data_IF_971513317900
#
_entry.id   IF_971513317900
#
_cell.length_a   1.000
_cell.length_b   1.000
_cell.length_c   1.000
_cell.angle_alpha   90.00
_cell.angle_beta   90.00
_cell.angle_gamma   90.00
#
_symmetry.space_group_name_H-M   'P 1'
#
loop_
_entity.id
_entity.type
_entity.pdbx_description
1 polymer ?
#
# COMPACT_ATOMS: atom_id res chain seq x y z
N UNK A 1 11.07 39.56 -3.23
CA UNK A 1 11.62 38.19 -3.38
C UNK A 1 11.39 37.08 -2.73
N UNK A 2 10.33 36.50 -2.55
CA UNK A 2 9.54 35.80 -1.73
C UNK A 2 10.19 34.23 -1.50
N UNK A 3 11.47 34.71 -0.78
CA UNK A 3 12.08 33.16 -0.21
C UNK A 3 10.76 31.66 0.22
N UNK A 4 11.14 30.73 -0.84
CA UNK A 4 10.02 29.51 -0.31
C UNK A 4 10.96 29.37 1.14
N UNK A 5 10.30 28.84 1.73
CA UNK A 5 10.65 27.76 3.14
C UNK A 5 11.49 26.70 2.48
N UNK A 6 12.48 26.67 2.45
CA UNK A 6 12.88 24.98 2.33
C UNK A 6 11.94 24.18 3.64
N UNK A 7 11.00 23.01 3.24
CA UNK A 7 10.90 22.12 4.13
C UNK A 7 11.98 21.10 4.25
N UNK A 8 12.80 21.03 5.52
CA UNK A 8 13.46 20.13 5.43
C UNK A 8 12.76 19.08 6.31
N UNK A 9 12.85 17.41 5.84
CA UNK A 9 12.82 16.52 5.93
C UNK A 9 13.70 15.82 6.63
N UNK A 10 13.52 15.34 7.76
CA UNK A 10 14.45 14.23 8.27
C UNK A 10 14.02 13.01 8.35
N UNK A 11 14.01 11.89 8.39
CA UNK A 11 13.83 10.49 8.52
C UNK A 11 15.12 9.06 8.49
N UNK A 12 14.20 8.66 9.79
CA UNK A 12 15.23 7.12 10.10
C UNK A 12 13.92 6.11 9.69
N UNK A 13 14.87 4.97 9.80
CA UNK A 13 14.16 3.79 9.65
C UNK A 13 14.98 2.79 10.39
N UNK A 14 14.66 1.69 10.86
CA UNK A 14 14.52 0.58 10.69
C UNK A 14 14.23 -0.75 10.13
N UNK A 15 15.14 -1.45 9.54
CA UNK A 15 14.17 -2.55 9.16
C UNK A 15 14.98 -4.03 9.53
N UNK A 16 14.06 -5.04 10.02
CA UNK A 16 15.06 -6.67 10.73
C UNK A 16 13.91 -7.33 9.60
N UNK A 17 15.06 -8.32 9.21
CA UNK A 17 14.42 -9.91 8.81
C UNK A 17 14.69 -10.92 9.84
N UNK A 18 13.23 -11.64 9.24
CA UNK A 18 13.75 -12.91 10.31
C UNK A 18 13.12 -14.31 10.05
N UNK A 19 14.13 -15.23 9.39
CA UNK A 19 13.49 -16.31 8.75
C UNK A 19 13.93 -17.45 9.92
N UNK A 20 12.68 -18.26 9.82
CA UNK A 20 12.54 -19.55 11.13
C UNK A 20 11.92 -20.59 10.14
N UNK A 21 13.34 -21.44 10.15
CA UNK A 21 13.47 -22.66 9.62
C UNK A 21 13.44 -22.64 7.87
N UNK A 22 12.81 -23.33 7.35
CA UNK A 22 12.83 -22.75 5.91
C UNK A 22 11.61 -22.26 4.94
N UNK A 23 10.69 -22.10 5.96
CA UNK A 23 9.34 -22.08 5.78
C UNK A 23 8.41 -20.58 5.76
N UNK A 24 9.58 -20.42 7.04
CA UNK A 24 8.73 -19.00 7.36
C UNK A 24 9.64 -17.46 7.35
N UNK A 25 9.23 -16.90 6.70
CA UNK A 25 9.97 -15.70 6.29
C UNK A 25 9.37 -14.62 6.60
N UNK A 26 10.02 -13.15 7.89
CA UNK A 26 9.33 -12.53 8.38
C UNK A 26 10.26 -11.08 8.29
N UNK A 27 9.52 -9.73 7.80
CA UNK A 27 10.05 -8.66 7.96
C UNK A 27 9.36 -7.73 8.64
N UNK A 28 10.02 -6.67 9.18
CA UNK A 28 9.14 -5.80 9.93
C UNK A 28 10.25 -4.64 9.57
N UNK A 29 9.52 -3.46 9.05
CA UNK A 29 10.23 -2.40 9.26
C UNK A 29 9.22 -0.98 9.82
N UNK A 30 10.33 -0.43 10.78
CA UNK A 30 9.80 1.11 11.63
C UNK A 30 10.48 1.81 11.06
N UNK A 31 9.77 3.33 10.79
CA UNK A 31 10.12 4.55 10.39
C UNK A 31 9.48 5.86 10.96
N UNK A 32 10.34 6.45 11.39
CA UNK A 32 10.48 7.84 11.90
C UNK A 32 10.31 9.24 10.68
N UNK A 33 9.72 10.04 10.58
CA UNK A 33 9.75 11.02 9.91
C UNK A 33 9.47 12.01 10.32
N UNK A 34 9.85 13.37 9.95
CA UNK A 34 9.79 14.78 10.39
C UNK A 34 9.70 16.19 9.23
N UNK A 35 8.79 16.84 8.88
CA UNK A 35 8.95 17.63 7.87
C UNK A 35 8.89 18.97 9.28
N UNK A 36 9.65 20.08 8.86
CA UNK A 36 9.50 21.06 9.84
C UNK A 36 8.53 21.91 9.78
N UNK A 37 7.82 21.78 11.10
CA UNK A 37 6.66 22.44 11.62
C UNK A 37 5.47 21.74 11.42
N UNK A 38 5.78 20.54 11.63
CA UNK A 38 4.84 19.44 11.38
C UNK A 38 5.49 18.36 12.41
N UNK A 39 4.49 17.44 13.05
CA UNK A 39 4.63 16.25 14.24
C UNK A 39 5.28 15.63 13.59
N UNK A 40 5.20 14.60 14.41
CA UNK A 40 6.35 13.33 13.77
C UNK A 40 5.35 12.16 13.17
N UNK A 41 5.78 11.93 12.40
CA UNK A 41 5.02 10.16 11.39
C UNK A 41 5.69 9.50 11.83
N UNK A 42 5.05 8.38 12.73
CA UNK A 42 5.44 7.01 13.27
C UNK A 42 5.25 5.75 11.67
N UNK A 43 5.26 5.45 11.49
CA UNK A 43 5.22 4.06 10.76
C UNK A 43 5.37 2.77 10.68
N UNK A 44 4.57 1.51 11.33
CA UNK A 44 5.20 0.13 10.93
C UNK A 44 4.56 -0.29 10.16
N UNK A 45 5.27 -1.24 9.12
CA UNK A 45 5.12 -2.61 8.83
C UNK A 45 5.77 -3.57 8.86
N UNK A 46 4.27 -4.70 8.70
CA UNK A 46 5.03 -6.24 8.95
C UNK A 46 4.28 -6.88 8.45
N UNK A 47 5.62 -8.13 7.22
CA UNK A 47 5.35 -8.89 6.14
C UNK A 47 5.73 -9.88 6.34
N UNK A 48 4.66 -11.20 5.84
CA UNK A 48 4.76 -12.25 6.50
C UNK A 48 4.79 -13.45 4.94
N UNK A 49 6.02 -14.50 4.92
CA UNK A 49 5.99 -15.14 3.99
C UNK A 49 5.45 -16.83 4.90
N UNK A 50 5.04 -17.22 4.59
CA UNK A 50 4.54 -19.12 4.99
C UNK A 50 4.75 -19.85 4.30
N UNK A 51 5.56 -20.44 3.94
CA UNK A 51 5.17 -21.80 2.80
C UNK A 51 4.60 -22.97 3.60
N UNK A 52 3.29 -23.04 2.89
CA UNK A 52 2.81 -23.61 3.60
C UNK A 52 2.32 -25.41 3.24
N UNK A 53 2.91 -25.83 1.25
CA UNK A 53 3.59 -26.67 1.12
C UNK A 53 4.47 -26.17 0.39
N UNK A 54 5.34 -27.12 -0.37
CA UNK A 54 6.66 -26.88 -1.42
C UNK A 54 5.75 -25.62 -2.41
N UNK A 55 4.49 -25.99 -2.97
CA UNK A 55 4.14 -25.42 -3.61
C UNK A 55 3.35 -23.71 -3.51
N UNK A 56 2.66 -24.28 -2.68
CA UNK A 56 1.60 -22.72 -1.91
C UNK A 56 2.16 -22.10 -0.62
N UNK A 57 2.37 -20.70 -0.74
CA UNK A 57 2.90 -19.75 0.25
C UNK A 57 1.84 -18.82 0.41
N UNK A 58 1.13 -18.74 1.46
CA UNK A 58 0.44 -17.50 1.99
C UNK A 58 1.07 -16.02 2.48
N UNK A 59 1.24 -15.42 2.40
CA UNK A 59 1.70 -13.79 2.31
C UNK A 59 0.92 -13.07 3.35
N UNK A 60 1.19 -12.58 4.13
CA UNK A 60 0.14 -11.35 5.30
C UNK A 60 1.15 -10.34 5.12
N UNK A 61 0.43 -9.14 5.20
CA UNK A 61 0.94 -8.02 5.66
C UNK A 61 0.04 -7.25 6.24
N UNK A 62 1.02 -6.39 7.26
CA UNK A 62 -0.23 -5.38 7.97
C UNK A 62 1.19 -4.13 8.30
N UNK A 63 0.03 -3.02 8.68
CA UNK A 63 0.72 -1.39 8.65
C UNK A 63 0.11 -0.59 9.46
N UNK A 64 0.95 0.42 10.10
CA UNK A 64 -0.11 1.92 10.80
C UNK A 64 0.87 2.63 10.11
N UNK A 65 0.01 3.76 10.04
CA UNK A 65 0.71 5.14 10.06
C UNK A 65 0.02 5.86 11.00
N UNK A 66 0.91 6.91 11.94
CA UNK A 66 0.42 7.92 13.36
C UNK A 66 0.78 9.17 13.02
N UNK A 67 0.62 10.22 13.05
CA UNK A 67 0.42 11.92 13.01
C UNK A 67 0.15 12.46 13.80
N UNK A 68 -0.07 12.16 15.45
CA UNK A 68 -0.99 13.00 16.02
C UNK A 68 -0.91 14.69 16.28
N UNK A 69 -1.98 15.13 16.29
CA UNK A 69 -3.30 14.63 15.61
C UNK A 69 -3.86 14.72 14.03
N UNK A 70 -3.12 14.41 13.17
CA UNK A 70 -3.34 15.31 12.18
C UNK A 70 -3.75 13.61 10.85
N UNK A 71 -2.81 12.48 11.45
CA UNK A 71 -3.37 11.55 10.06
C UNK A 71 -2.82 9.88 11.10
N UNK A 72 -3.94 9.22 11.08
CA UNK A 72 -4.00 7.99 11.40
C UNK A 72 -3.91 6.92 9.54
N UNK A 73 -3.25 5.77 10.02
CA UNK A 73 -3.83 5.25 8.58
C UNK A 73 -3.29 3.63 8.81
N UNK A 74 -4.35 3.19 8.36
CA UNK A 74 -4.34 1.41 8.83
C UNK A 74 -4.31 0.70 7.44
N UNK A 75 -3.34 -0.24 7.41
CA UNK A 75 -3.25 -1.61 6.33
C UNK A 75 -3.38 -2.56 6.56
N UNK A 76 -4.18 -3.49 5.38
CA UNK A 76 -3.57 -4.87 5.90
C UNK A 76 -3.91 -5.76 4.51
N UNK A 77 -3.46 -6.89 4.52
CA UNK A 77 -3.28 -7.93 2.91
C UNK A 77 -3.39 -9.10 2.98
N UNK A 78 -3.51 -9.88 2.73
CA UNK A 78 -3.33 -11.62 2.59
C UNK A 78 -3.20 -11.98 1.01
N UNK A 79 -2.32 -12.74 0.87
CA UNK A 79 -2.24 -12.80 -0.87
C UNK A 79 -1.66 -14.97 -0.28
N UNK A 80 -2.49 -15.47 -1.64
CA UNK A 80 -2.26 -16.32 -1.66
C UNK A 80 -1.17 -17.17 -2.84
N UNK A 81 -0.18 -17.46 -2.92
CA UNK A 81 0.61 -17.77 -4.21
C UNK A 81 0.96 -19.16 -4.26
N UNK A 82 0.30 -19.65 -5.41
CA UNK A 82 0.56 -21.51 -5.71
C UNK A 82 0.98 -21.48 -7.31
N UNK A 83 2.18 -22.22 -7.14
CA UNK A 83 3.08 -22.98 -8.21
C UNK A 83 2.12 -24.09 -8.67
N UNK A 84 1.66 -23.96 -9.86
CA UNK A 84 1.10 -24.92 -10.63
C UNK A 84 1.92 -25.86 -11.28
N UNK A 85 3.19 -25.19 -12.13
CA UNK A 85 4.02 -25.78 -12.53
C UNK A 85 5.48 -25.14 -12.15
N UNK A 86 6.53 -25.73 -12.27
CA UNK A 86 8.08 -24.86 -12.04
C UNK A 86 7.39 -23.03 -13.08
N UNK A 87 7.22 -23.04 -13.83
CA UNK A 87 6.86 -21.81 -15.03
C UNK A 87 5.43 -21.32 -14.97
N UNK A 88 4.52 -22.07 -13.92
CA UNK A 88 3.52 -21.17 -13.69
C UNK A 88 3.37 -20.71 -12.34
N UNK A 89 2.50 -19.80 -11.96
CA UNK A 89 2.49 -19.71 -10.35
C UNK A 89 1.05 -18.68 -10.66
N UNK A 90 -0.01 -18.47 -9.98
CA UNK A 90 -0.86 -17.84 -9.49
C UNK A 90 -1.19 -17.33 -8.25
N UNK A 91 -1.62 -16.16 -8.30
CA UNK A 91 -1.47 -15.14 -7.03
C UNK A 91 -2.75 -14.87 -6.93
N UNK A 92 -3.38 -15.21 -5.65
CA UNK A 92 -4.92 -14.40 -5.33
C UNK A 92 -4.47 -13.18 -3.96
N UNK A 93 -5.18 -11.99 -4.44
CA UNK A 93 -4.70 -11.48 -3.19
C UNK A 93 -5.77 -10.64 -2.88
N UNK A 94 -5.95 -10.15 -1.87
CA UNK A 94 -7.27 -9.22 -1.16
C UNK A 94 -5.77 -8.07 0.19
N UNK A 95 -6.37 -6.51 0.11
CA UNK A 95 -5.94 -5.80 1.02
C UNK A 95 -6.81 -4.54 0.60
N UNK A 96 -6.61 -4.71 2.22
CA UNK A 96 -7.52 -3.18 2.62
C UNK A 96 -6.35 -1.96 3.04
N UNK A 97 -6.92 -0.68 3.10
CA UNK A 97 -6.43 0.55 3.49
C UNK A 97 -7.17 1.30 3.74
N UNK A 98 -7.04 1.87 5.26
CA UNK A 98 -8.33 2.64 5.57
C UNK A 98 -7.00 4.37 6.38
N UNK A 99 -7.79 5.80 6.31
CA UNK A 99 -6.77 6.46 6.88
C UNK A 99 -8.21 8.03 7.46
N UNK A 100 -7.77 8.11 7.82
CA UNK A 100 -8.47 9.19 8.77
C UNK A 100 -8.42 10.70 7.97
N UNK A 101 -7.79 10.70 6.49
CA UNK A 101 -7.27 11.76 5.78
C UNK A 101 -6.82 12.97 6.31
N UNK A 102 -5.79 13.63 5.53
CA UNK A 102 -4.82 14.52 6.23
C UNK A 102 -5.04 16.32 6.36
N UNK A 103 -5.02 16.41 7.28
CA UNK A 103 -5.18 17.94 7.79
C UNK A 103 -4.04 18.77 6.64
N UNK A 104 -4.09 18.74 5.62
CA UNK A 104 -3.11 19.74 4.75
C UNK A 104 -2.97 20.73 5.43
N UNK A 105 -2.51 21.69 5.80
CA UNK A 105 -2.05 23.18 5.80
C UNK A 105 -1.69 23.62 4.82
N UNK A 106 -2.55 23.21 4.16
CA UNK A 106 -2.27 23.74 2.67
C UNK A 106 -3.28 25.54 2.82
N UNK A 107 -3.38 26.27 1.79
CA UNK A 107 -4.08 27.68 1.35
C UNK A 107 -5.12 27.22 1.24
N UNK A 108 -5.84 25.96 1.07
CA UNK A 108 -7.33 25.67 0.74
C UNK A 108 -8.22 26.05 1.92
N UNK A 109 -8.15 25.74 3.08
CA UNK A 109 -8.79 24.99 4.44
C UNK A 109 -9.99 23.85 3.82
N UNK A 110 -9.10 22.99 3.16
CA UNK A 110 -10.20 21.94 3.15
C UNK A 110 -8.76 20.48 3.56
N UNK A 111 -9.14 19.76 3.95
CA UNK A 111 -8.45 18.38 4.85
C UNK A 111 -9.06 17.48 3.56
N UNK A 112 -7.97 16.53 3.20
CA UNK A 112 -8.19 15.57 2.63
C UNK A 112 -9.73 14.47 3.60
N UNK A 113 -10.55 14.19 2.89
CA UNK A 113 -11.50 13.42 3.90
C UNK A 113 -10.21 11.95 3.63
N UNK A 114 -11.19 11.30 4.63
CA UNK A 114 -10.69 9.96 4.99
C UNK A 114 -10.59 9.20 4.28
N UNK A 115 -10.28 7.69 3.81
CA UNK A 115 -10.22 7.09 2.69
C UNK A 115 -10.36 5.43 3.26
N UNK A 116 -11.48 4.59 3.11
CA UNK A 116 -11.38 3.12 3.04
C UNK A 116 -11.53 2.96 1.74
N UNK A 117 -10.60 1.80 1.21
CA UNK A 117 -10.35 1.67 0.53
C UNK A 117 -10.19 -0.36 0.24
N UNK A 118 -10.48 -1.16 -0.59
CA UNK A 118 -10.40 -2.22 -0.73
C UNK A 118 -9.91 -2.88 -2.05
N UNK A 119 -9.10 -3.66 -2.35
CA UNK A 119 -8.26 -4.59 -3.75
C UNK A 119 -8.69 -6.12 -3.37
N UNK A 120 -9.00 -6.21 -4.23
CA UNK A 120 -8.87 -7.45 -5.05
C UNK A 120 -7.93 -8.09 -5.89
N UNK A 121 -7.32 -8.84 -6.00
CA UNK A 121 -6.48 -9.43 -7.05
C UNK A 121 -6.65 -10.79 -7.65
N UNK A 122 -6.34 -11.20 -8.63
CA UNK A 122 -5.99 -12.34 -9.21
C UNK A 122 -4.83 -12.28 -10.14
N UNK A 123 -3.40 -12.99 -10.04
CA UNK A 123 -2.72 -12.96 -11.35
C UNK A 123 -2.15 -13.94 -11.58
N UNK A 124 -1.56 -13.95 -12.73
CA UNK A 124 -0.77 -15.54 -13.40
C UNK A 124 0.42 -15.26 -13.71
N UNK A 125 1.67 -15.40 -13.55
CA UNK A 125 2.95 -15.18 -13.57
C UNK A 125 3.52 -16.79 -14.37
N UNK A 126 3.73 -16.19 -15.85
CA UNK A 126 4.61 -17.59 -16.20
C UNK A 126 6.46 -17.16 -16.27
N UNK A 127 7.28 -17.93 -16.08
CA UNK A 127 8.48 -17.65 -16.29
C UNK A 127 9.19 -19.55 -16.25
N UNK A 128 10.07 -18.35 -17.55
CA UNK A 128 11.07 -19.57 -18.40
C UNK A 128 12.67 -18.82 -18.76
N UNK A 129 13.33 -19.46 -18.23
CA UNK A 129 14.82 -19.09 -18.26
C UNK A 129 15.08 -17.32 -17.35
N UNK A 130 15.17 -16.01 -18.72
CA UNK A 130 15.62 -15.24 -18.56
C UNK A 130 14.46 -14.09 -18.95
N UNK A 131 13.04 -15.14 -19.09
CA UNK A 131 12.00 -14.17 -19.28
C UNK A 131 10.82 -14.48 -18.59
N UNK A 132 9.88 -13.69 -17.86
CA UNK A 132 8.89 -13.48 -17.57
C UNK A 132 6.96 -12.38 -18.10
N UNK A 133 6.22 -13.24 -17.94
CA UNK A 133 5.10 -12.87 -18.43
C UNK A 133 3.89 -12.61 -17.31
N UNK A 134 3.77 -11.51 -16.59
CA UNK A 134 2.57 -11.40 -15.53
C UNK A 134 1.17 -11.03 -16.08
N UNK A 135 -0.38 -11.35 -16.36
CA UNK A 135 -0.99 -11.23 -16.93
C UNK A 135 -1.76 -10.93 -15.05
N UNK A 136 -2.56 -9.77 -14.81
CA UNK A 136 -3.19 -9.85 -13.89
C UNK A 136 -4.46 -8.77 -13.58
N UNK A 137 -5.61 -8.89 -12.63
CA UNK A 137 -7.03 -8.48 -13.25
C UNK A 137 -7.29 -7.78 -11.49
N UNK A 138 -7.91 -7.06 -11.25
CA UNK A 138 -7.92 -6.33 -9.89
C UNK A 138 -9.09 -5.48 -10.01
N UNK A 139 -9.93 -5.72 -9.07
CA UNK A 139 -11.18 -4.78 -8.58
C UNK A 139 -10.64 -3.77 -7.76
N UNK A 140 -10.53 -2.51 -7.35
CA UNK A 140 -10.63 -1.85 -6.68
C UNK A 140 -11.45 -1.27 -6.47
N UNK A 141 -12.20 -0.44 -4.91
CA UNK A 141 -13.06 -0.17 -4.65
C UNK A 141 -12.51 0.95 -3.22
N UNK A 142 -13.31 1.87 -3.40
CA UNK A 142 -12.74 3.01 -2.55
C UNK A 142 -14.12 3.85 -1.84
N UNK A 143 -14.25 4.07 -0.46
CA UNK A 143 -15.19 5.21 -0.22
C UNK A 143 -14.35 6.08 0.43
N UNK A 144 -14.65 7.52 0.35
CA UNK A 144 -14.34 9.03 0.79
C UNK A 144 -14.88 9.16 1.93
N UNK A 145 -15.09 9.72 3.42
CA UNK A 145 -15.94 10.25 3.86
C UNK A 145 -16.42 11.23 3.52
N UNK A 146 -17.26 11.57 3.97
CA UNK A 146 -18.53 13.06 3.73
C UNK A 146 -17.61 14.61 3.82
N UNK A 147 -17.44 14.95 2.46
CA UNK A 147 -16.52 16.67 3.02
C UNK A 147 -17.80 17.29 3.67
N UNK A 148 -17.23 17.80 4.45
CA UNK A 148 -17.83 18.29 5.47
C UNK A 148 -18.37 20.26 5.20
N UNK A 149 -17.62 20.86 3.93
CA UNK A 149 -17.91 21.68 3.62
C UNK A 149 -18.46 21.42 1.53
N UNK A 150 -19.27 21.39 1.51
CA UNK A 150 -19.65 20.93 0.19
C UNK A 150 -20.08 22.13 -1.17
N UNK A 151 -19.61 23.41 -0.77
CA UNK A 151 -20.06 24.75 -1.37
C UNK A 151 -18.64 24.29 -2.60
N UNK A 152 -17.36 23.22 -1.43
CA UNK A 152 -15.93 23.18 -2.65
C UNK A 152 -16.21 21.93 -3.76
N UNK A 153 -17.57 22.62 -4.83
CA UNK A 153 -17.80 21.15 -5.97
C UNK A 153 -17.04 20.79 -6.81
N UNK A 154 -15.04 21.64 -6.38
CA UNK A 154 -14.06 20.68 -7.70
C UNK A 154 -13.29 20.08 -6.52
N UNK A 155 -13.77 20.18 -4.90
CA UNK A 155 -12.63 18.99 -3.86
C UNK A 155 -13.65 17.62 -4.32
N UNK A 156 -15.45 18.05 -3.79
CA UNK A 156 -16.51 17.24 -4.23
C UNK A 156 -16.41 16.18 -4.90
N UNK A 157 -15.90 17.05 -6.29
CA UNK A 157 -15.25 15.71 -7.60
C UNK A 157 -14.38 14.85 -7.79
N UNK A 158 -12.73 15.34 -6.63
CA UNK A 158 -11.41 14.72 -6.99
C UNK A 158 -12.16 13.30 -5.65
N UNK A 159 -12.67 13.74 -4.37
CA UNK A 159 -12.76 12.59 -3.38
C UNK A 159 -14.16 12.04 -3.95
N UNK A 160 -14.61 10.87 -4.98
CA UNK A 160 -15.86 10.51 -5.03
C UNK A 160 -15.33 8.99 -4.92
N UNK A 161 -16.16 8.16 -4.32
CA UNK A 161 -16.06 6.92 -4.24
C UNK A 161 -15.92 6.09 -5.25
N UNK A 162 -14.90 5.31 -5.56
CA UNK A 162 -14.50 4.84 -6.73
C UNK A 162 -14.61 3.28 -6.95
N UNK A 163 -15.81 2.73 -8.17
CA UNK A 163 -14.93 1.12 -8.25
C UNK A 163 -14.63 0.97 -9.63
N UNK A 164 -13.50 0.27 -9.74
CA UNK A 164 -13.06 0.00 -11.17
C UNK A 164 -12.06 -1.32 -11.35
N UNK A 165 -12.36 -1.51 -12.34
CA UNK A 165 -11.59 -3.17 -12.82
C UNK A 165 -10.10 -2.54 -13.41
N UNK A 166 -8.89 -3.14 -13.21
CA UNK A 166 -7.75 -2.86 -13.57
C UNK A 166 -7.55 -4.35 -14.35
N UNK A 167 -7.12 -3.82 -15.42
CA UNK A 167 -6.43 -5.18 -16.30
C UNK A 167 -4.45 -4.67 -16.50
N UNK A 168 -3.50 -5.23 -16.09
CA UNK A 168 -1.95 -5.63 -16.40
C UNK A 168 -1.83 -6.19 -17.35
N UNK A 169 -0.80 -6.35 -17.94
CA UNK A 169 0.20 -7.59 -18.73
C UNK A 169 1.77 -6.75 -18.69
N UNK A 170 2.16 -7.29 -17.73
CA UNK A 170 4.33 -7.09 -17.81
C UNK A 170 4.70 -8.29 -18.33
N UNK A 171 5.92 -7.66 -18.84
CA UNK A 171 6.78 -8.83 -19.62
C UNK A 171 8.41 -7.91 -19.49
N UNK A 172 8.89 -8.96 -18.73
CA UNK A 172 10.29 -9.07 -18.15
C UNK A 172 11.15 -9.91 -19.33
N UNK A 173 12.20 -9.21 -19.11
CA UNK A 173 13.35 -10.41 -19.94
C UNK A 173 14.92 -9.58 -19.50
N UNK A 174 15.72 -10.51 -18.90
CA UNK A 174 16.97 -10.09 -18.56
C UNK A 174 18.22 -10.85 -19.43
N UNK A 175 18.96 -10.18 -20.55
CA UNK A 175 19.92 -10.34 -21.19
C UNK A 175 21.34 -10.53 -20.64
#
# INVERSE_FOLDING_TARGET
>A
MIEEPYLNTHSGSLRWETVIGNRIRTQQTFQVSRVDAREERFQFRSDWALGLTDKLTLRLQAGVADEDPAFEAYYGGVSLAYEVTPHWQIDLGYRRYEDTGEITASNFNTAAPGLSSAEYTISALYQTGSTSVRASLGIFDSDFDPITNPENTVFANLFRDREFVTARIAFTRTF
#
